data_IF_300009355946
#
_entry.id   IF_300009355946
#
_cell.length_a   1.000
_cell.length_b   1.000
_cell.length_c   1.000
_cell.angle_alpha   90.00
_cell.angle_beta   90.00
_cell.angle_gamma   90.00
#
_symmetry.space_group_name_H-M   'P 1'
#
loop_
_entity.id
_entity.type
_entity.pdbx_description
1 polymer ?
#
# COMPACT_ATOMS: atom_id res chain seq x y z
N UNK A 1 -22.21 6.93 18.06
CA UNK A 1 -21.25 6.08 17.55
C UNK A 1 -19.77 6.08 17.01
N UNK A 2 -18.88 5.64 16.94
CA UNK A 2 -17.32 6.04 16.71
C UNK A 2 -17.29 5.91 15.03
N UNK A 3 -16.25 6.51 14.62
CA UNK A 3 -16.05 6.19 13.21
C UNK A 3 -14.68 5.35 13.07
N UNK A 4 -14.71 5.24 11.93
CA UNK A 4 -13.63 4.05 11.92
C UNK A 4 -12.92 4.46 10.53
N UNK A 5 -11.22 4.88 10.67
CA UNK A 5 -10.37 5.57 10.01
C UNK A 5 -9.24 4.48 9.71
N UNK A 6 -9.21 4.52 8.58
CA UNK A 6 -7.85 3.70 8.01
C UNK A 6 -6.74 4.92 7.72
N UNK A 7 -5.57 4.67 8.84
CA UNK A 7 -4.54 5.02 8.19
C UNK A 7 -3.17 4.60 7.93
N UNK A 8 -2.21 4.78 6.37
CA UNK A 8 -1.51 4.00 6.08
C UNK A 8 -0.80 5.23 6.24
N UNK A 9 0.86 3.91 6.90
CA UNK A 9 2.15 4.83 7.09
C UNK A 9 2.57 5.34 5.30
N UNK A 10 3.67 6.00 5.96
CA UNK A 10 4.39 6.65 4.57
C UNK A 10 5.77 5.98 4.24
N UNK A 11 6.87 6.19 3.55
CA UNK A 11 8.15 5.50 3.55
C UNK A 11 8.89 5.84 4.56
N UNK A 12 9.29 4.99 5.61
CA UNK A 12 10.10 4.58 6.64
C UNK A 12 9.89 3.64 7.85
N UNK A 13 8.51 3.30 7.29
CA UNK A 13 7.97 2.24 8.00
C UNK A 13 8.34 0.77 7.64
N UNK A 14 8.95 0.82 6.48
CA UNK A 14 8.81 -0.52 6.09
C UNK A 14 9.81 -1.45 6.67
N UNK A 15 9.70 -2.77 7.06
CA UNK A 15 10.89 -3.84 7.20
C UNK A 15 10.95 -4.90 6.94
N UNK A 16 11.98 -5.86 6.94
CA UNK A 16 11.72 -7.31 6.17
C UNK A 16 11.09 -7.60 6.64
N UNK A 17 10.07 -8.82 5.49
CA UNK A 17 8.95 -9.32 6.23
C UNK A 17 7.46 -9.04 6.23
N UNK A 18 7.47 -8.08 5.72
CA UNK A 18 6.31 -7.04 6.30
C UNK A 18 5.36 -8.00 5.08
N UNK A 19 4.15 -7.83 5.65
CA UNK A 19 3.19 -8.66 4.99
C UNK A 19 3.21 -9.92 4.78
N UNK A 20 4.49 -11.09 5.44
CA UNK A 20 4.70 -12.47 4.62
C UNK A 20 3.68 -13.22 5.76
N UNK A 21 3.41 -12.87 6.83
CA UNK A 21 2.61 -13.43 7.92
C UNK A 21 1.11 -13.94 6.89
N UNK A 22 0.53 -12.41 6.18
CA UNK A 22 -0.53 -12.34 5.35
C UNK A 22 -0.50 -13.47 4.07
N UNK A 23 0.69 -13.23 3.02
CA UNK A 23 0.99 -13.89 2.07
C UNK A 23 0.99 -15.26 2.69
N UNK A 24 1.18 -15.80 3.56
CA UNK A 24 1.11 -17.05 4.01
C UNK A 24 -0.12 -16.98 4.40
N UNK A 25 -0.79 -16.32 5.15
CA UNK A 25 -2.01 -17.21 5.40
C UNK A 25 -3.66 -17.41 4.92
N UNK A 26 -3.48 -16.01 4.21
CA UNK A 26 -5.02 -15.47 3.14
C UNK A 26 -4.28 -15.11 2.14
N UNK A 27 -5.35 -16.07 1.30
CA UNK A 27 -5.24 -15.96 0.03
C UNK A 27 -5.26 -14.56 -0.91
N UNK A 28 -6.53 -13.68 -0.52
CA UNK A 28 -6.55 -12.64 -0.60
C UNK A 28 -5.46 -11.44 -0.30
N UNK A 29 -4.46 -11.55 0.35
CA UNK A 29 -3.24 -11.28 0.49
C UNK A 29 -2.19 -11.66 -0.64
N UNK A 30 -2.57 -12.92 -0.80
CA UNK A 30 -1.75 -13.98 -1.14
C UNK A 30 -1.51 -13.36 -3.53
N UNK A 31 -2.52 -12.80 -3.23
CA UNK A 31 -2.92 -12.01 -4.62
C UNK A 31 -2.68 -11.33 -4.56
N UNK A 32 -2.25 -9.87 -4.19
CA UNK A 32 -2.29 -8.78 -3.86
C UNK A 32 -0.62 -8.94 -4.11
N UNK A 33 0.15 -9.66 -3.52
CA UNK A 33 1.45 -9.61 -4.16
C UNK A 33 1.62 -10.35 -5.14
N UNK A 34 1.17 -11.26 -5.77
CA UNK A 34 1.60 -11.93 -7.08
C UNK A 34 0.80 -11.24 -7.87
N UNK A 35 0.05 -10.21 -7.80
CA UNK A 35 -0.34 -8.80 -8.83
C UNK A 35 0.95 -8.59 -9.10
N UNK A 36 1.26 -7.85 -8.08
CA UNK A 36 2.41 -6.41 -8.24
C UNK A 36 3.26 -7.54 -8.62
N UNK A 37 3.98 -8.61 -8.94
CA UNK A 37 5.09 -9.14 -9.43
C UNK A 37 4.51 -9.46 -10.79
N UNK A 38 3.68 -9.42 -11.18
CA UNK A 38 3.44 -9.54 -12.42
C UNK A 38 2.98 -8.66 -13.27
N UNK A 39 2.67 -6.97 -12.69
CA UNK A 39 2.55 -5.90 -12.96
C UNK A 39 3.83 -5.14 -12.94
N UNK A 40 5.10 -5.31 -12.47
CA UNK A 40 5.62 -4.78 -12.00
C UNK A 40 7.01 -5.48 -12.74
N UNK A 41 8.41 -4.88 -13.04
CA UNK A 41 9.47 -5.05 -13.48
C UNK A 41 10.23 -5.51 -12.38
N UNK A 42 10.11 -5.56 -10.79
CA UNK A 42 11.22 -6.12 -9.39
C UNK A 42 10.18 -7.21 -8.89
N UNK A 43 10.67 -8.14 -8.40
CA UNK A 43 9.94 -8.80 -7.58
C UNK A 43 9.61 -8.51 -5.89
N UNK A 44 8.73 -7.75 -5.84
CA UNK A 44 8.19 -7.62 -4.66
C UNK A 44 7.82 -8.77 -3.65
N UNK A 45 7.92 -9.56 -3.93
CA UNK A 45 7.50 -10.53 -3.06
C UNK A 45 9.09 -11.24 -2.34
N UNK A 46 10.04 -10.98 -3.22
CA UNK A 46 11.30 -11.25 -2.45
C UNK A 46 12.34 -10.11 -1.54
N UNK A 47 11.39 -8.82 -2.50
CA UNK A 47 12.28 -7.53 -1.70
C UNK A 47 11.37 -7.45 -0.24
N UNK A 48 10.08 -8.04 -0.03
CA UNK A 48 9.54 -7.98 1.22
C UNK A 48 9.93 -8.84 2.20
N UNK A 49 10.25 -10.19 1.51
CA UNK A 49 10.17 -11.02 2.39
C UNK A 49 11.61 -11.73 2.70
N UNK A 50 13.02 -11.52 2.20
CA UNK A 50 13.66 -11.75 1.81
C UNK A 50 14.93 -10.71 2.01
N UNK A 51 16.14 -11.06 2.92
CA UNK A 51 16.64 -10.06 4.04
C UNK A 51 17.73 -9.59 2.57
N UNK A 52 17.67 -8.21 2.64
CA UNK A 52 18.26 -7.15 1.54
C UNK A 52 18.22 -5.94 1.47
N UNK A 53 19.13 -5.07 1.43
CA UNK A 53 19.36 -3.84 1.38
C UNK A 53 18.43 -2.41 0.49
N UNK A 54 17.69 -3.25 -0.62
CA UNK A 54 17.03 -2.76 -1.60
C UNK A 54 15.46 -2.06 -0.99
N UNK A 55 15.39 -2.84 -0.02
CA UNK A 55 13.93 -2.23 0.77
C UNK A 55 13.81 -0.56 1.13
N UNK A 56 15.35 -0.04 1.19
CA UNK A 56 15.25 0.96 2.08
C UNK A 56 15.19 1.95 1.15
N UNK A 57 15.76 1.57 -0.03
CA UNK A 57 16.44 2.41 -1.63
C UNK A 57 14.46 2.91 -1.64
N UNK A 58 14.21 4.22 -1.76
CA UNK A 58 13.12 4.70 -2.26
C UNK A 58 12.59 3.40 -3.48
N UNK A 59 13.26 3.90 -4.63
CA UNK A 59 12.42 2.70 -5.67
C UNK A 59 11.98 2.05 -5.25
N UNK A 60 12.29 1.17 -4.91
CA UNK A 60 11.82 0.26 -3.74
C UNK A 60 11.00 0.13 -3.16
N UNK A 61 11.27 0.89 -2.32
CA UNK A 61 10.30 1.02 -0.94
C UNK A 61 8.96 1.51 -0.97
N UNK A 62 8.67 2.12 -1.96
CA UNK A 62 7.76 2.74 -2.30
C UNK A 62 6.69 1.83 -3.20
N UNK A 63 7.20 1.24 -4.18
CA UNK A 63 5.85 -0.16 -4.53
C UNK A 63 6.02 -1.60 -3.52
N UNK A 64 6.70 -1.49 -2.76
CA UNK A 64 7.27 -2.26 -1.45
C UNK A 64 6.37 -2.29 -0.14
N UNK A 65 5.64 -1.10 -0.22
CA UNK A 65 5.09 -0.63 1.37
C UNK A 65 3.58 -0.88 -0.01
N UNK A 66 3.30 0.41 -0.60
CA UNK A 66 1.93 -0.33 -1.33
C UNK A 66 1.47 -1.20 -1.73
N UNK A 67 2.17 -2.12 -1.97
CA UNK A 67 2.13 -3.92 -2.15
C UNK A 67 1.87 -4.40 -0.58
N UNK A 68 2.39 -4.32 0.46
CA UNK A 68 2.12 -4.86 1.68
C UNK A 68 1.08 -4.58 2.36
N UNK A 69 0.56 -2.80 2.26
CA UNK A 69 -0.40 -2.26 2.97
C UNK A 69 -1.95 -2.82 2.21
N UNK A 70 -1.88 -2.89 0.85
CA UNK A 70 -2.67 -3.20 0.06
C UNK A 70 -3.17 -5.01 0.53
N UNK A 71 -2.05 -5.58 0.48
CA UNK A 71 -2.39 -6.95 1.10
C UNK A 71 -2.80 -7.15 2.28
N UNK A 72 -2.66 -6.40 3.26
CA UNK A 72 -3.21 -6.11 4.80
C UNK A 72 -4.97 -5.68 4.72
N UNK A 73 -4.80 -4.46 3.70
CA UNK A 73 -6.22 -4.14 3.51
C UNK A 73 -7.07 -5.00 2.84
N UNK A 74 -6.83 -5.84 2.20
CA UNK A 74 -7.89 -7.01 1.49
C UNK A 74 -8.25 -7.65 2.45
N UNK A 75 -7.64 -8.24 3.12
CA UNK A 75 -7.92 -8.96 4.28
C UNK A 75 -8.86 -7.75 5.41
N UNK A 76 -8.89 -7.22 5.86
CA UNK A 76 -9.43 -6.52 6.37
C UNK A 76 -10.69 -6.43 6.27
N UNK A 77 -10.77 -5.84 4.60
CA UNK A 77 -11.82 -5.64 3.47
C UNK A 77 -12.99 -7.01 3.55
N UNK A 78 -12.26 -8.14 3.75
CA UNK A 78 -12.64 -9.47 3.94
C UNK A 78 -13.50 -9.73 5.33
N UNK A 79 -13.17 -9.49 6.16
CA UNK A 79 -13.78 -9.34 7.22
C UNK A 79 -14.82 -8.75 7.67
N UNK A 80 -15.22 -7.73 6.61
CA UNK A 80 -16.59 -6.56 6.70
C UNK A 80 -15.86 -5.63 7.47
N UNK A 81 -14.75 -4.99 7.61
CA UNK A 81 -14.39 -3.80 8.22
C UNK A 81 -14.43 -2.99 7.58
N UNK A 82 -15.09 -1.75 7.44
CA UNK A 82 -15.00 -0.43 6.30
C UNK A 82 -14.36 0.66 7.24
N UNK A 83 -14.46 1.52 6.63
CA UNK A 83 -13.55 2.79 6.84
C UNK A 83 -14.70 3.84 6.89
N UNK A 84 -14.64 4.70 7.25
CA UNK A 84 -15.32 5.84 7.35
C UNK A 84 -14.56 7.09 6.39
N UNK A 85 -13.43 7.27 6.83
CA UNK A 85 -12.50 8.07 6.58
C UNK A 85 -11.02 7.54 6.04
N UNK A 86 -10.31 7.74 5.13
CA UNK A 86 -9.24 6.84 4.60
C UNK A 86 -8.22 8.54 4.52
N UNK A 87 -6.92 7.85 5.24
CA UNK A 87 -6.09 9.10 5.30
C UNK A 87 -4.39 7.99 4.90
N UNK A 88 -3.61 9.00 4.46
CA UNK A 88 -2.37 8.34 4.07
C UNK A 88 -1.11 9.30 4.49
N UNK A 89 0.05 8.95 4.67
CA UNK A 89 1.08 9.71 5.12
C UNK A 89 1.62 10.06 3.63
N UNK A 90 1.92 10.98 3.06
CA UNK A 90 2.72 10.73 1.74
C UNK A 90 2.34 9.89 0.82
N UNK A 91 3.29 8.60 0.79
CA UNK A 91 3.36 7.61 -0.05
C UNK A 91 1.74 6.53 0.43
N UNK A 92 1.73 6.62 1.92
CA UNK A 92 0.12 5.98 2.61
C UNK A 92 -0.87 6.59 1.37
N UNK A 93 -0.82 7.63 0.93
CA UNK A 93 -2.00 8.35 -0.06
C UNK A 93 -2.88 7.46 -0.94
N UNK A 94 -1.70 6.85 -1.44
CA UNK A 94 -2.32 5.89 -2.50
C UNK A 94 -2.76 4.92 -2.09
N UNK A 95 -2.64 4.40 -0.75
CA UNK A 95 -3.15 3.31 -0.65
C UNK A 95 -4.68 3.62 0.55
N UNK A 96 -4.87 4.97 0.31
CA UNK A 96 -5.72 5.68 0.97
C UNK A 96 -6.87 5.79 -0.39
N UNK A 97 -6.35 5.82 -1.28
CA UNK A 97 -6.86 5.87 -2.67
C UNK A 97 -7.62 4.83 -3.03
N UNK A 98 -7.40 3.88 -2.69
CA UNK A 98 -6.93 2.32 -2.93
C UNK A 98 -8.50 1.79 -2.11
N UNK A 99 -7.99 2.05 -0.89
CA UNK A 99 -9.08 2.43 0.41
C UNK A 99 -10.65 2.31 -0.17
N UNK A 100 -10.18 3.46 -0.67
CA UNK A 100 -11.81 4.04 -0.77
C UNK A 100 -12.13 4.14 -2.41
N UNK A 101 -11.69 3.33 -2.98
CA UNK A 101 -12.35 2.58 -4.35
C UNK A 101 -12.10 3.85 -5.37
N UNK A 102 -10.95 4.88 -5.28
CA UNK A 102 -10.62 5.80 -5.95
C UNK A 102 -9.56 5.03 -7.14
N UNK A 103 -8.75 4.24 -6.83
CA UNK A 103 -7.85 3.42 -7.96
C UNK A 103 -7.65 2.29 -7.73
N UNK A 104 -7.64 1.41 -8.70
CA UNK A 104 -7.27 0.52 -8.43
C UNK A 104 -5.69 -0.20 -7.89
N UNK A 105 -5.28 -1.01 -7.36
CA UNK A 105 -3.93 -1.04 -6.95
C UNK A 105 -3.03 -1.36 -7.96
N UNK A 106 -3.47 -2.10 -8.87
CA UNK A 106 -2.52 -2.08 -9.99
C UNK A 106 -1.85 -0.80 -10.66
N UNK A 107 -3.09 0.41 -10.50
CA UNK A 107 -2.91 1.46 -11.27
C UNK A 107 -1.70 2.01 -10.17
N UNK A 108 -2.27 2.27 -8.54
CA UNK A 108 -1.72 2.89 -7.40
C UNK A 108 -0.05 2.20 -7.50
N UNK A 109 0.34 1.04 -7.67
CA UNK A 109 1.83 0.39 -7.74
C UNK A 109 2.53 0.64 -8.68
N UNK A 110 1.83 0.96 -10.07
CA UNK A 110 2.17 1.41 -10.95
C UNK A 110 3.06 2.91 -10.92
N UNK A 111 2.15 4.06 -10.19
CA UNK A 111 2.20 4.67 -10.47
C UNK A 111 3.46 5.34 -9.09
N UNK A 112 3.13 4.76 -8.20
CA UNK A 112 4.75 5.09 -7.37
C UNK A 112 5.74 4.47 -7.69
N UNK A 113 5.58 3.30 -8.49
CA UNK A 113 6.89 3.07 -9.26
C UNK A 113 7.67 3.76 -10.32
N UNK A 114 6.52 4.40 -11.30
CA UNK A 114 7.24 5.28 -12.67
C UNK A 114 6.97 7.09 -11.57
N UNK A 115 6.70 7.04 -10.37
CA UNK A 115 7.44 8.12 -10.02
C UNK A 115 8.15 8.70 -8.52
N UNK A 116 9.08 7.70 -9.04
CA UNK A 116 10.17 8.00 -8.34
C UNK A 116 11.22 9.05 -8.42
N UNK A 117 11.43 9.25 -9.55
CA UNK A 117 11.78 10.56 -9.73
C UNK A 117 10.93 12.18 -9.33
N UNK A 118 9.65 11.96 -9.02
CA UNK A 118 8.99 13.16 -9.16
C UNK A 118 8.28 13.27 -7.24
N UNK A 119 9.23 12.66 -6.41
CA UNK A 119 9.18 12.65 -5.27
C UNK A 119 9.18 14.35 -4.70
N UNK A 120 10.07 15.05 -5.16
CA UNK A 120 10.15 16.36 -4.60
C UNK A 120 8.97 17.32 -4.84
N UNK A 121 8.13 16.30 -5.67
CA UNK A 121 7.19 17.51 -5.80
C UNK A 121 5.79 17.22 -5.02
N UNK A 122 5.91 16.02 -3.94
CA UNK A 122 5.24 15.71 -3.18
C UNK A 122 5.32 17.18 -2.31
N UNK A 123 3.58 17.19 -1.70
CA UNK A 123 3.64 17.85 -0.56
C UNK A 123 4.37 17.61 0.76
N UNK A 124 5.01 18.03 1.45
CA UNK A 124 5.76 17.43 2.90
C UNK A 124 4.42 17.14 3.84
N UNK A 125 3.46 17.93 3.16
CA UNK A 125 2.66 17.01 4.63
C UNK A 125 1.56 16.15 3.60
N UNK A 126 0.70 15.59 4.94
CA UNK A 126 0.01 14.62 3.81
C UNK A 126 -1.10 14.82 3.57
N UNK A 127 -1.60 13.99 2.63
CA UNK A 127 -3.29 14.28 2.02
C UNK A 127 -3.90 13.37 3.36
N UNK A 128 -5.71 13.93 3.37
CA UNK A 128 -6.73 13.19 3.71
C UNK A 128 -7.29 12.85 2.23
N UNK A 129 -7.61 11.52 2.25
CA UNK A 129 -8.81 11.64 1.33
C UNK A 129 -9.66 11.17 2.19
N UNK A 130 -10.53 12.05 2.01
CA UNK A 130 -12.25 11.75 2.75
C UNK A 130 -12.97 11.69 1.65
N UNK A 131 -13.25 10.56 1.84
CA UNK A 131 -14.27 10.30 0.69
C UNK A 131 -15.61 9.57 1.43
N UNK A 132 -16.89 9.58 1.33
CA UNK A 132 -17.70 9.37 2.73
C UNK A 132 -18.26 8.11 1.71
N UNK A 133 -18.05 7.05 2.15
CA UNK A 133 -18.56 5.60 1.58
C UNK A 133 -19.73 5.55 1.56
N UNK A 134 -20.76 6.37 2.01
CA UNK A 134 -21.95 6.07 2.11
C UNK A 134 -22.71 6.13 0.94
N UNK A 135 -21.90 6.48 -0.11
CA UNK A 135 -22.96 6.77 -1.48
C UNK A 135 -23.55 5.19 -1.68
#
# INVERSE_FOLDING_TARGET
MGKIVFMFPGQGAQYVGMGKDFYDSFACSKEIFDKANEVLDIDVKKLCFEENEDINITEYTQAAMVTASVAILKKIEEMGLKPDLTAGLSLGEYCALVASDVMSFEDAVKVVRSEEHTSELQSPFYLVCRLLLEK
#
